data_IF_036986389988
#
_entry.id   IF_036986389988
#
_cell.length_a   1.000
_cell.length_b   1.000
_cell.length_c   1.000
_cell.angle_alpha   90.00
_cell.angle_beta   90.00
_cell.angle_gamma   90.00
#
_symmetry.space_group_name_H-M   'P 1'
#
loop_
_entity.id
_entity.type
_entity.pdbx_description
1 polymer ?
#
# COMPACT_ATOMS: atom_id res chain seq x y z
N UNK A 1 -48.73 6.03 22.48
CA UNK A 1 -46.98 5.03 22.86
C UNK A 1 -46.33 4.22 21.87
N UNK A 2 -45.93 5.21 21.23
CA UNK A 2 -44.53 4.09 20.38
C UNK A 2 -43.17 4.70 19.89
N UNK A 3 -42.25 4.65 20.41
CA UNK A 3 -41.37 5.39 20.60
C UNK A 3 -40.52 5.11 19.27
N UNK A 4 -40.25 5.25 18.32
CA UNK A 4 -38.88 4.86 17.33
C UNK A 4 -37.59 4.91 17.57
N UNK A 5 -36.87 3.90 17.98
CA UNK A 5 -35.72 3.36 18.17
C UNK A 5 -34.70 3.63 16.90
N UNK A 6 -33.75 4.46 17.53
CA UNK A 6 -32.60 4.60 16.41
C UNK A 6 -31.81 3.35 16.31
N UNK A 7 -31.44 3.47 14.93
CA UNK A 7 -31.07 2.38 14.82
C UNK A 7 -29.70 2.38 14.87
N UNK A 8 -28.85 0.92 15.08
CA UNK A 8 -27.75 0.64 15.88
C UNK A 8 -26.22 1.46 14.89
N UNK A 9 -26.07 2.01 15.78
CA UNK A 9 -24.41 2.62 15.74
C UNK A 9 -23.25 0.94 15.47
N UNK A 10 -22.65 1.15 14.23
CA UNK A 10 -21.72 -0.07 13.95
C UNK A 10 -20.80 0.17 15.12
N UNK A 11 -20.61 -0.79 15.98
CA UNK A 11 -19.65 -0.97 16.95
C UNK A 11 -18.07 -0.09 16.63
N UNK A 12 -17.95 0.68 16.98
CA UNK A 12 -16.40 1.90 17.31
C UNK A 12 -15.30 0.59 17.59
N UNK A 13 -14.80 0.22 16.57
CA UNK A 13 -13.25 -0.09 16.91
C UNK A 13 -12.94 0.06 17.84
N UNK A 14 -12.20 -0.83 18.54
CA UNK A 14 -11.23 -0.37 20.29
C UNK A 14 -10.44 0.77 19.87
N UNK A 15 -10.38 2.39 20.06
CA UNK A 15 -9.46 2.88 19.40
C UNK A 15 -8.17 2.81 20.76
N UNK A 16 -7.04 2.28 20.24
CA UNK A 16 -5.59 2.10 21.05
C UNK A 16 -5.31 3.57 21.21
N UNK A 17 -5.46 3.85 22.53
CA UNK A 17 -5.21 5.23 23.27
C UNK A 17 -3.78 5.43 23.30
N UNK A 18 -3.09 4.48 23.27
CA UNK A 18 -1.30 4.74 23.14
C UNK A 18 -0.62 4.47 21.88
N UNK A 19 -1.33 4.99 20.84
CA UNK A 19 -0.42 5.02 19.59
C UNK A 19 1.37 5.47 19.79
N UNK A 20 1.79 4.45 19.19
CA UNK A 20 3.42 4.75 19.43
C UNK A 20 4.39 4.71 18.14
N UNK A 21 3.41 4.05 16.84
CA UNK A 21 3.93 4.35 15.75
C UNK A 21 2.91 4.15 14.42
N UNK A 22 3.25 5.32 13.93
CA UNK A 22 2.31 5.50 12.34
C UNK A 22 3.10 4.96 10.94
N UNK A 23 2.32 4.38 10.28
CA UNK A 23 2.76 3.61 9.12
C UNK A 23 2.24 3.59 8.31
N UNK A 24 3.00 4.12 7.44
CA UNK A 24 2.26 4.43 5.60
C UNK A 24 2.51 3.72 4.85
N UNK A 25 1.26 3.48 3.43
CA UNK A 25 1.62 3.04 2.30
C UNK A 25 2.55 4.34 1.20
N UNK A 26 3.01 3.44 0.31
CA UNK A 26 3.31 4.60 -0.28
C UNK A 26 2.28 4.83 -1.74
N UNK A 27 1.88 3.99 -2.15
CA UNK A 27 0.93 4.07 -3.70
C UNK A 27 -0.17 4.87 -2.58
N UNK A 28 -1.00 5.59 -3.22
CA UNK A 28 -2.80 6.10 -2.41
C UNK A 28 -2.38 7.11 -1.28
N UNK A 29 -1.24 6.94 -0.82
CA UNK A 29 -1.07 7.30 0.56
C UNK A 29 0.11 8.71 0.75
N UNK A 30 1.41 8.51 0.29
CA UNK A 30 2.16 9.44 0.07
C UNK A 30 2.33 10.22 -1.37
N UNK A 31 1.89 9.65 -2.22
CA UNK A 31 2.04 9.35 -3.79
C UNK A 31 0.29 9.24 -4.24
N UNK A 32 0.22 10.22 -5.48
CA UNK A 32 -1.00 9.33 -6.24
C UNK A 32 -0.90 8.00 -7.01
N UNK A 33 -2.09 7.21 -6.62
CA UNK A 33 -2.07 5.83 -7.47
C UNK A 33 -1.45 6.07 -8.58
N UNK A 34 -0.94 5.10 -9.25
CA UNK A 34 -0.36 4.46 -10.75
C UNK A 34 -1.49 4.01 -11.30
N UNK A 35 -2.56 4.05 -11.26
CA UNK A 35 -4.10 3.47 -12.11
C UNK A 35 -4.25 3.71 -13.41
N UNK A 36 -3.38 5.16 -14.02
CA UNK A 36 -3.43 6.01 -15.00
C UNK A 36 -2.45 5.10 -16.19
N UNK A 37 -1.64 4.15 -15.93
CA UNK A 37 -1.14 3.77 -17.15
C UNK A 37 -1.65 2.35 -17.68
N UNK A 38 -2.14 2.19 -16.20
CA UNK A 38 -3.31 0.29 -16.06
C UNK A 38 -4.39 0.89 -17.65
N UNK A 39 -4.78 2.01 -17.30
CA UNK A 39 -5.94 2.52 -17.92
C UNK A 39 -5.28 2.75 -19.37
N UNK A 40 -4.25 3.28 -20.18
CA UNK A 40 -3.35 3.64 -21.46
C UNK A 40 -3.12 1.88 -21.90
N UNK A 41 -2.77 1.09 -21.13
CA UNK A 41 -2.08 0.33 -21.52
C UNK A 41 -3.61 -1.13 -21.57
N UNK A 42 -4.26 -0.34 -20.86
CA UNK A 42 -5.89 -1.37 -21.42
C UNK A 42 -6.50 -1.08 -22.40
N UNK A 43 -6.33 0.16 -23.00
CA UNK A 43 -7.21 0.80 -24.15
C UNK A 43 -6.26 0.02 -25.13
N UNK A 44 -4.87 0.42 -24.93
CA UNK A 44 -4.25 -0.51 -26.29
C UNK A 44 -4.83 -2.37 -26.84
N UNK A 45 -5.14 -2.77 -25.56
CA UNK A 45 -5.37 -3.94 -25.81
C UNK A 45 -6.87 -4.45 -25.90
N UNK A 46 -7.41 -3.31 -25.53
CA UNK A 46 -9.00 -3.16 -26.11
C UNK A 46 -9.66 -3.99 -25.11
N UNK A 47 -9.19 -3.80 -23.96
CA UNK A 47 -9.96 -4.37 -22.61
C UNK A 47 -10.67 -3.54 -21.27
N UNK A 48 -10.82 -3.71 -20.53
CA UNK A 48 -11.53 -2.87 -19.42
C UNK A 48 -9.88 -2.86 -18.33
N UNK A 49 -10.03 -2.08 -17.94
CA UNK A 49 -8.61 -1.24 -16.67
C UNK A 49 -8.67 -2.67 -15.44
N UNK A 50 -9.88 -3.36 -15.09
CA UNK A 50 -10.08 -3.90 -14.19
C UNK A 50 -9.30 -5.88 -14.60
N UNK A 51 -9.65 -5.89 -15.94
CA UNK A 51 -8.90 -6.97 -16.89
C UNK A 51 -7.84 -7.01 -16.92
N UNK A 52 -7.64 -5.64 -16.96
CA UNK A 52 -5.67 -5.07 -17.62
C UNK A 52 -4.95 -5.36 -16.28
N UNK A 53 -5.72 -5.16 -14.90
CA UNK A 53 -4.47 -4.80 -13.34
C UNK A 53 -4.66 -6.09 -13.12
N UNK A 54 -5.66 -7.11 -13.42
CA UNK A 54 -5.65 -8.56 -13.01
C UNK A 54 -4.80 -9.50 -13.64
N UNK A 55 -4.08 -8.88 -15.22
CA UNK A 55 -3.22 -9.55 -16.10
C UNK A 55 -1.76 -9.24 -15.50
N UNK A 56 -2.32 -8.12 -15.45
CA UNK A 56 -0.32 -7.25 -14.85
C UNK A 56 -0.03 -7.56 -13.80
N UNK A 57 -1.22 -7.63 -12.52
CA UNK A 57 -1.00 -7.28 -11.43
C UNK A 57 -1.35 -8.49 -10.28
N UNK A 58 -2.14 -9.22 -10.86
CA UNK A 58 -2.69 -10.20 -10.61
C UNK A 58 -4.35 -10.10 -9.98
N UNK A 59 -4.57 -11.34 -8.98
CA UNK A 59 -6.05 -11.22 -8.03
C UNK A 59 -5.09 -10.41 -6.83
N UNK A 60 -5.82 -9.72 -5.85
CA UNK A 60 -5.46 -9.44 -4.97
C UNK A 60 -5.21 -10.25 -3.98
N UNK A 61 -5.83 -11.99 -3.51
CA UNK A 61 -4.76 -12.36 -3.14
C UNK A 61 -3.87 -13.07 -3.30
N UNK A 62 -2.77 -12.78 -2.31
CA UNK A 62 -1.27 -13.70 -2.25
C UNK A 62 -1.56 -14.46 -3.30
N UNK A 63 -0.13 -14.72 -4.13
CA UNK A 63 -0.17 -16.11 -5.04
C UNK A 63 0.93 -16.23 -5.93
N UNK A 64 1.17 -17.10 -6.99
CA UNK A 64 1.94 -17.49 -7.93
C UNK A 64 2.14 -16.51 -8.89
N UNK A 65 1.31 -15.36 -9.24
CA UNK A 65 1.40 -14.19 -9.75
C UNK A 65 3.21 -13.62 -10.16
N UNK A 66 3.84 -13.30 -11.35
CA UNK A 66 5.02 -12.90 -11.57
C UNK A 66 4.73 -11.53 -10.57
N UNK A 67 3.91 -10.27 -10.57
CA UNK A 67 4.02 -9.36 -9.91
C UNK A 67 4.25 -9.65 -8.67
N UNK A 68 3.23 -10.50 -8.09
CA UNK A 68 3.71 -10.80 -6.54
C UNK A 68 5.04 -11.42 -6.28
N UNK A 69 5.77 -12.60 -7.34
CA UNK A 69 7.00 -12.99 -6.80
C UNK A 69 7.94 -11.75 -6.72
N UNK A 70 7.73 -10.95 -7.77
CA UNK A 70 8.65 -9.55 -7.67
C UNK A 70 8.91 -8.90 -6.60
N UNK A 71 7.47 -8.50 -5.94
CA UNK A 71 7.44 -7.78 -4.74
C UNK A 71 7.94 -8.52 -3.86
N UNK A 72 7.84 -9.70 -3.68
CA UNK A 72 8.20 -10.82 -2.78
C UNK A 72 10.14 -11.03 -3.07
N UNK A 73 10.79 -10.05 -4.07
CA UNK A 73 11.88 -10.33 -4.15
C UNK A 73 12.34 -11.65 -4.62
N UNK A 74 11.47 -12.56 -5.24
CA UNK A 74 11.37 -13.63 -5.61
C UNK A 74 12.08 -13.75 -7.14
N UNK A 75 11.72 -12.88 -7.90
CA UNK A 75 12.21 -12.54 -9.88
C UNK A 75 12.55 -11.06 -9.17
N UNK A 76 13.52 -10.58 -10.79
CA UNK A 76 13.54 -9.65 -11.13
C UNK A 76 12.34 -8.28 -11.83
N UNK A 77 12.39 -7.19 -11.73
CA UNK A 77 11.18 -6.95 -12.60
C UNK A 77 11.66 -6.68 -14.04
N UNK A 78 12.42 -6.82 -14.27
CA UNK A 78 12.57 -7.50 -16.22
C UNK A 78 11.39 -8.95 -16.63
N UNK A 79 11.74 -9.80 -15.30
CA UNK A 79 11.18 -11.32 -15.56
C UNK A 79 9.65 -11.45 -15.16
N UNK A 80 8.78 -10.09 -15.06
CA UNK A 80 8.07 -10.12 -14.67
C UNK A 80 6.70 -10.81 -15.74
N UNK A 81 7.19 -9.78 -17.11
CA UNK A 81 6.69 -10.13 -18.30
C UNK A 81 6.70 -11.61 -19.17
N UNK A 82 7.80 -12.04 -18.68
CA UNK A 82 7.49 -13.28 -19.39
C UNK A 82 6.60 -14.28 -18.59
N UNK A 83 6.33 -14.23 -17.86
CA UNK A 83 5.13 -14.83 -17.00
C UNK A 83 3.95 -14.29 -17.15
N UNK A 84 3.53 -13.28 -17.52
CA UNK A 84 2.07 -12.90 -17.85
C UNK A 84 1.42 -13.47 -19.00
N UNK A 85 2.20 -14.42 -20.21
CA UNK A 85 1.07 -14.85 -20.81
C UNK A 85 0.20 -15.79 -20.24
N UNK A 86 -0.35 -16.93 -19.69
CA UNK A 86 -1.05 -17.42 -18.33
C UNK A 86 -2.18 -17.00 -17.98
N UNK A 87 -1.80 -15.37 -17.64
CA UNK A 87 -2.90 -14.42 -17.16
C UNK A 87 -3.78 -14.06 -17.88
N UNK A 88 -3.03 -13.42 -19.49
CA UNK A 88 -3.45 -12.93 -20.71
C UNK A 88 -4.36 -13.59 -20.99
N UNK A 89 -3.77 -14.70 -21.45
CA UNK A 89 -4.74 -15.77 -22.40
C UNK A 89 -6.59 -16.44 -21.78
N UNK A 90 -6.58 -16.41 -20.78
CA UNK A 90 -8.23 -16.65 -20.28
C UNK A 90 -9.22 -15.72 -20.49
N UNK A 91 -8.26 -14.05 -21.02
CA UNK A 91 -8.92 -13.11 -21.15
C UNK A 91 -9.15 -12.70 -22.40
N UNK A 92 -8.38 -13.78 -23.64
CA UNK A 92 -8.18 -13.67 -25.37
C UNK A 92 -7.25 -12.55 -25.33
N UNK A 93 -6.41 -12.00 -24.44
CA UNK A 93 -5.48 -10.88 -24.41
C UNK A 93 -3.91 -11.68 -25.11
N UNK A 94 -3.82 -10.72 -26.50
CA UNK A 94 -2.33 -10.91 -26.37
C UNK A 94 -1.09 -9.94 -25.94
N UNK A 95 -0.16 -10.39 -25.15
CA UNK A 95 0.52 -9.38 -25.04
C UNK A 95 1.54 -8.80 -26.12
N UNK A 96 2.14 -7.47 -26.35
CA UNK A 96 2.93 -7.33 -26.83
C UNK A 96 4.32 -7.40 -26.52
N UNK A 97 4.44 -7.39 -25.09
CA UNK A 97 6.29 -7.75 -24.45
C UNK A 97 6.47 -6.57 -23.93
N UNK A 98 6.09 -5.67 -23.94
CA UNK A 98 6.42 -4.10 -22.89
C UNK A 98 5.73 -3.59 -22.35
N UNK A 99 4.58 -4.69 -21.99
CA UNK A 99 3.77 -4.05 -21.01
C UNK A 99 3.82 -3.54 -19.52
N UNK A 100 5.08 -4.50 -18.89
CA UNK A 100 5.90 -3.84 -18.14
C UNK A 100 6.54 -2.98 -18.03
N UNK A 101 6.82 -2.67 -19.01
CA UNK A 101 8.16 -1.47 -18.81
C UNK A 101 7.61 -0.02 -19.68
N UNK A 102 6.29 -0.46 -20.00
CA UNK A 102 5.21 0.97 -20.36
C UNK A 102 4.38 1.21 -19.61
N UNK A 103 4.27 0.23 -17.76
CA UNK A 103 3.98 0.75 -16.50
C UNK A 103 4.76 0.68 -15.91
N UNK A 104 6.06 0.56 -15.58
CA UNK A 104 7.52 1.59 -14.86
C UNK A 104 7.83 2.23 -15.50
N UNK A 105 7.28 3.01 -17.10
CA UNK A 105 7.65 4.35 -17.16
C UNK A 105 7.74 5.23 -16.38
N UNK A 106 8.81 6.13 -16.15
CA UNK A 106 8.98 7.47 -15.25
C UNK A 106 7.23 8.46 -15.33
N UNK A 107 7.78 9.03 -14.11
CA UNK A 107 7.03 10.06 -14.43
C UNK A 107 5.21 9.74 -14.19
N UNK A 108 5.12 8.91 -13.20
CA UNK A 108 3.74 8.84 -13.42
C UNK A 108 2.75 8.82 -12.23
N UNK A 109 3.50 9.64 -10.66
CA UNK A 109 2.92 9.78 -9.89
C UNK A 109 3.36 11.40 -9.53
N UNK A 110 2.05 11.61 -8.79
CA UNK A 110 2.80 13.34 -7.93
C UNK A 110 3.37 12.55 -6.43
N UNK A 111 4.14 13.34 -5.80
CA UNK A 111 4.51 13.37 -4.27
C UNK A 111 3.04 13.88 -3.61
N UNK A 112 2.64 13.60 -2.80
CA UNK A 112 1.83 14.49 -1.55
C UNK A 112 3.12 14.71 -1.05
N UNK A 113 3.28 15.97 -0.66
CA UNK A 113 4.03 17.52 -0.05
C UNK A 113 3.19 17.12 1.45
N UNK A 114 1.96 17.61 1.61
CA UNK A 114 1.11 17.74 2.35
C UNK A 114 1.49 16.68 3.74
N UNK A 115 1.36 15.24 3.11
CA UNK A 115 1.52 13.65 3.61
C UNK A 115 3.17 13.64 4.02
N UNK A 116 3.73 14.15 3.10
CA UNK A 116 5.37 13.62 3.96
C UNK A 116 5.44 14.95 4.76
N UNK A 117 5.32 15.97 4.90
CA UNK A 117 5.73 17.37 6.17
C UNK A 117 4.54 16.80 7.41
N UNK A 118 3.46 15.82 7.09
CA UNK A 118 3.08 15.19 8.49
C UNK A 118 3.78 14.30 9.13
N UNK A 119 4.69 13.65 7.97
CA UNK A 119 5.51 12.27 8.42
C UNK A 119 7.12 12.41 9.50
N UNK A 120 7.46 14.16 8.52
CA UNK A 120 8.02 14.99 9.32
C UNK A 120 7.89 15.29 11.10
N UNK A 121 6.60 15.96 10.62
CA UNK A 121 5.99 16.32 11.75
C UNK A 121 5.33 15.64 13.24
N UNK A 122 5.19 14.33 12.91
CA UNK A 122 4.80 13.27 13.95
C UNK A 122 6.09 12.28 14.03
N UNK A 123 7.11 12.24 13.35
CA UNK A 123 8.65 12.15 13.71
C UNK A 123 9.14 13.35 15.41
N UNK A 124 8.82 14.13 14.41
CA UNK A 124 9.43 15.21 15.48
C UNK A 124 8.88 15.20 16.51
N UNK A 125 7.27 14.53 17.08
CA UNK A 125 6.42 14.84 17.98
C UNK A 125 7.02 13.69 18.86
N UNK A 126 7.78 12.93 18.23
CA UNK A 126 8.45 11.56 18.93
C UNK A 126 7.92 10.32 18.70
N UNK A 127 6.93 10.32 17.26
CA UNK A 127 6.40 8.79 16.95
C UNK A 127 7.83 8.38 16.33
N UNK A 128 7.15 6.81 16.23
CA UNK A 128 7.88 6.35 15.37
C UNK A 128 6.94 6.23 13.64
N UNK A 129 7.61 7.02 12.92
CA UNK A 129 7.04 6.52 11.51
C UNK A 129 7.62 5.52 10.98
N UNK A 130 6.62 4.91 10.12
CA UNK A 130 7.17 3.68 8.72
C UNK A 130 6.52 3.76 7.56
N UNK A 131 7.05 3.40 6.72
CA UNK A 131 6.99 2.97 5.18
C UNK A 131 6.71 1.46 5.19
N UNK A 132 5.45 1.28 4.69
CA UNK A 132 5.16 0.01 4.57
C UNK A 132 4.71 -0.57 3.25
N UNK A 133 5.68 -1.09 2.24
CA UNK A 133 5.11 -0.87 0.62
C UNK A 133 5.30 -2.08 0.25
N UNK A 134 5.09 -2.67 -0.69
CA UNK A 134 4.58 -3.93 -1.94
C UNK A 134 6.07 -3.17 -2.87
N UNK A 135 6.44 -2.97 -3.21
CA UNK A 135 7.45 -2.20 -4.20
C UNK A 135 8.63 -3.36 -4.76
N UNK A 136 9.19 -3.12 -5.16
CA UNK A 136 10.59 -3.65 -6.53
C UNK A 136 11.86 -2.93 -5.86
N UNK A 137 12.89 -3.70 -5.97
CA UNK A 137 14.27 -3.58 -5.30
C UNK A 137 14.96 -2.55 -6.50
N UNK A 138 14.70 -2.16 -7.42
CA UNK A 138 15.03 -1.84 -8.97
C UNK A 138 14.20 -0.34 -8.42
N UNK A 139 13.44 -0.05 -8.05
CA UNK A 139 12.57 0.76 -7.64
C UNK A 139 13.00 1.81 -6.43
N UNK A 140 13.51 1.49 -5.38
CA UNK A 140 13.99 1.66 -4.32
C UNK A 140 15.01 2.69 -4.49
N UNK A 141 15.83 3.45 -5.20
CA UNK A 141 16.68 4.47 -6.01
C UNK A 141 15.30 6.02 -6.12
N UNK A 142 13.91 5.47 -6.67
CA UNK A 142 12.80 6.36 -6.91
C UNK A 142 12.81 6.64 -6.10
N UNK A 143 12.07 5.81 -4.81
CA UNK A 143 11.53 6.23 -3.80
C UNK A 143 12.78 7.38 -2.90
N UNK A 144 13.92 6.47 -3.13
CA UNK A 144 14.75 7.29 -2.01
C UNK A 144 14.89 8.98 -2.71
N UNK A 145 14.68 8.96 -3.58
CA UNK A 145 14.82 10.58 -4.16
C UNK A 145 13.58 11.37 -3.93
N UNK A 146 12.36 10.57 -3.96
CA UNK A 146 11.29 11.76 -4.23
C UNK A 146 10.80 11.46 -2.35
N UNK A 147 11.12 10.28 -1.64
CA UNK A 147 11.13 10.38 -0.17
C UNK A 147 11.92 10.67 0.68
N UNK A 148 12.26 11.85 1.67
CA UNK A 148 12.78 11.85 2.79
C UNK A 148 12.87 10.86 3.64
N UNK A 149 13.43 9.92 3.40
CA UNK A 149 13.75 8.22 3.71
C UNK A 149 14.23 8.49 5.51
N UNK A 150 14.80 9.54 5.62
CA UNK A 150 15.50 10.12 6.81
C UNK A 150 14.32 10.17 7.47
N UNK A 151 12.99 10.50 7.44
CA UNK A 151 12.30 10.92 8.67
C UNK A 151 11.20 9.87 9.03
N UNK A 152 11.67 8.77 7.97
CA UNK A 152 11.15 7.11 8.84
C UNK A 152 11.73 6.67 9.58
N UNK A 153 11.28 6.03 10.48
CA UNK A 153 12.18 5.27 11.54
C UNK A 153 12.55 3.96 11.19
N UNK A 154 11.53 3.20 10.42
CA UNK A 154 11.44 2.24 9.74
C UNK A 154 11.34 2.21 8.27
N UNK A 155 12.02 1.42 6.86
CA UNK A 155 11.37 1.43 5.86
C UNK A 155 11.22 -0.33 5.46
N UNK A 156 9.97 -0.86 5.14
CA UNK A 156 9.77 -2.10 5.24
C UNK A 156 8.81 -2.26 3.96
N UNK A 157 10.06 -2.82 2.95
CA UNK A 157 10.22 -3.38 1.64
C UNK A 157 9.54 -4.36 1.44
N UNK A 158 8.52 -5.06 0.79
CA UNK A 158 7.87 -6.42 0.63
C UNK A 158 9.25 -7.39 -0.08
N UNK A 159 9.88 -6.81 -0.76
CA UNK A 159 11.13 -7.40 -1.28
C UNK A 159 12.56 -7.74 -0.49
N UNK A 160 12.72 -6.76 -0.45
CA UNK A 160 13.50 -7.04 1.27
C UNK A 160 12.96 -7.91 2.41
N UNK A 161 11.86 -8.10 3.01
CA UNK A 161 11.31 -8.65 3.74
C UNK A 161 10.87 -10.22 3.02
N UNK A 162 11.14 -10.62 1.85
CA UNK A 162 10.36 -11.33 1.11
C UNK A 162 8.69 -12.18 1.59
N UNK A 163 8.16 -10.76 1.82
CA UNK A 163 6.63 -11.07 1.94
C UNK A 163 5.82 -9.92 1.40
N UNK A 164 4.91 -9.87 0.66
CA UNK A 164 3.82 -8.58 0.13
C UNK A 164 2.61 -8.44 1.10
N UNK A 165 2.32 -7.31 1.41
CA UNK A 165 0.87 -7.00 1.57
C UNK A 165 -0.12 -7.79 0.68
N UNK A 166 -1.06 -8.24 1.19
CA UNK A 166 -1.70 -8.88 2.88
C UNK A 166 -1.05 -9.95 3.46
N UNK A 167 0.11 -10.34 3.18
CA UNK A 167 0.51 -11.37 3.92
C UNK A 167 1.18 -10.64 4.97
N UNK A 168 0.81 -12.19 6.01
CA UNK A 168 0.97 -11.93 7.70
C UNK A 168 2.56 -10.99 7.96
N UNK A 169 3.97 -11.65 7.60
CA UNK A 169 5.03 -11.95 8.02
C UNK A 169 5.54 -10.20 7.76
N UNK A 170 4.70 -9.66 6.94
CA UNK A 170 5.22 -7.68 6.54
C UNK A 170 4.88 -7.27 7.64
N UNK A 171 3.37 -7.79 8.39
CA UNK A 171 2.90 -7.06 9.71
C UNK A 171 3.66 -7.23 10.88
N UNK A 172 4.21 -8.52 10.76
CA UNK A 172 5.14 -9.28 12.14
C UNK A 172 6.87 -8.26 11.62
N UNK A 173 6.96 -8.26 10.79
CA UNK A 173 7.98 -7.67 10.43
C UNK A 173 7.97 -6.06 10.84
N UNK A 174 6.87 -5.26 10.50
CA UNK A 174 6.67 -3.90 10.46
C UNK A 174 7.00 -4.10 12.04
N UNK A 175 5.73 -4.56 13.01
CA UNK A 175 5.90 -4.38 13.99
C UNK A 175 7.37 -4.58 14.94
N UNK A 176 8.68 -5.12 14.45
CA UNK A 176 9.64 -5.72 14.78
C UNK A 176 10.78 -4.84 14.11
N UNK A 177 10.53 -4.36 13.20
CA UNK A 177 11.61 -3.26 13.12
C UNK A 177 11.25 -1.76 13.08
N UNK A 178 9.93 -1.71 14.19
CA UNK A 178 9.86 -0.65 14.69
C UNK A 178 9.64 -0.59 15.96
N UNK A 179 9.72 -1.73 16.44
CA UNK A 179 10.39 -2.53 18.29
C UNK A 179 8.64 -1.78 19.21
N UNK A 180 7.55 -1.78 18.38
CA UNK A 180 6.74 -1.20 18.95
C UNK A 180 5.75 -3.28 18.86
N UNK A 181 4.54 -2.72 20.09
CA UNK A 181 3.62 -3.69 19.73
C UNK A 181 2.62 -3.93 19.36
N UNK A 182 1.84 -4.53 18.32
CA UNK A 182 1.35 -4.24 16.85
C UNK A 182 0.16 -3.35 17.52
N UNK A 183 -0.49 -3.46 18.86
CA UNK A 183 -1.85 -2.63 19.71
C UNK A 183 -1.54 -1.58 19.51
N UNK A 184 -0.13 -0.50 19.30
CA UNK A 184 0.42 0.68 19.35
C UNK A 184 0.68 1.33 18.05
N UNK A 185 0.02 0.28 16.48
CA UNK A 185 0.59 1.02 15.64
C UNK A 185 -0.26 1.57 14.72
N UNK A 186 -0.17 2.33 14.06
CA UNK A 186 -1.81 3.14 13.59
C UNK A 186 -0.90 3.04 11.92
N UNK A 187 -1.94 2.77 11.17
CA UNK A 187 -1.88 1.98 9.81
C UNK A 187 -2.59 2.86 8.59
N UNK A 188 -1.68 3.56 7.82
CA UNK A 188 -2.62 3.80 6.31
C UNK A 188 -2.31 3.40 5.37
N UNK A 189 -3.88 3.27 4.47
CA UNK A 189 -3.49 2.19 3.27
C UNK A 189 -4.58 2.61 2.80
N UNK A 190 -4.82 2.51 0.97
CA UNK A 190 -5.86 2.68 0.33
C UNK A 190 -6.67 1.54 0.03
N UNK A 191 -6.11 0.38 0.16
CA UNK A 191 -6.80 -1.15 -0.08
C UNK A 191 -7.52 -1.51 1.31
N UNK A 192 -8.72 -1.76 0.66
CA UNK A 192 -9.21 -2.41 2.29
C UNK A 192 -8.61 -3.66 2.86
N UNK A 193 -8.39 -4.58 1.64
CA UNK A 193 -7.77 -6.02 2.34
C UNK A 193 -6.40 -5.73 3.13
N UNK A 194 -5.60 -5.07 2.79
CA UNK A 194 -4.64 -4.55 3.76
C UNK A 194 -4.59 -4.15 4.97
N UNK A 195 -6.15 -3.10 5.20
CA UNK A 195 -6.45 -2.72 6.45
C UNK A 195 -7.30 -3.81 7.02
N UNK A 196 -7.84 -4.59 6.51
CA UNK A 196 -8.47 -5.71 7.24
C UNK A 196 -7.61 -6.57 7.77
N UNK A 197 -6.31 -6.87 7.07
CA UNK A 197 -5.14 -7.75 7.25
C UNK A 197 -4.18 -7.17 8.77
N UNK A 198 -4.31 -5.92 8.45
CA UNK A 198 -3.88 -4.93 9.68
C UNK A 198 -4.18 -5.00 11.07
N UNK A 199 -6.01 -4.90 10.77
CA UNK A 199 -6.47 -4.95 11.76
C UNK A 199 -6.78 -6.15 12.59
N UNK A 200 -6.75 -7.60 11.90
CA UNK A 200 -6.33 -8.77 12.38
C UNK A 200 -4.84 -9.00 13.26
N UNK A 201 -3.96 -8.12 12.93
CA UNK A 201 -3.19 -7.73 14.41
C UNK A 201 -3.30 -7.12 15.49
N UNK A 202 -4.71 -5.97 15.42
CA UNK A 202 -5.03 -5.53 16.39
C UNK A 202 -4.52 -3.82 16.01
N UNK A 203 -4.10 -4.02 14.64
CA UNK A 203 -3.72 -2.46 14.51
C UNK A 203 -4.78 -1.14 14.47
N UNK A 204 -4.86 -0.20 14.93
CA UNK A 204 -5.33 0.80 14.19
C UNK A 204 -5.32 1.53 12.98
N UNK A 205 -6.47 1.59 12.14
CA UNK A 205 -6.39 1.64 10.53
C UNK A 205 -7.65 3.09 10.68
N UNK A 206 -6.72 3.37 9.19
CA UNK A 206 -7.28 4.72 8.25
C UNK A 206 -7.36 3.98 6.92
N UNK A 207 -8.47 3.56 6.34
CA UNK A 207 -8.47 3.28 5.00
C UNK A 207 -8.09 4.72 3.97
N UNK A 208 -7.74 5.07 3.40
CA UNK A 208 -7.26 6.30 2.46
C UNK A 208 -8.05 6.60 1.30
N UNK A 209 -9.15 7.09 1.77
CA UNK A 209 -9.70 7.62 0.20
C UNK A 209 -9.41 8.82 -0.30
N UNK A 210 -8.73 9.89 0.65
CA UNK A 210 -8.38 10.87 0.55
C UNK A 210 -7.10 10.93 1.11
N UNK A 211 -5.87 11.81 0.68
CA UNK A 211 -4.98 12.09 1.80
C UNK A 211 -5.02 12.72 3.19
N UNK A 212 -5.44 14.17 2.19
CA UNK A 212 -5.72 15.33 2.83
C UNK A 212 -6.69 15.24 3.97
N UNK A 213 -7.88 14.56 3.58
CA UNK A 213 -8.72 13.92 4.82
C UNK A 213 -8.29 13.61 6.01
N UNK A 214 -7.07 12.19 5.30
CA UNK A 214 -6.59 11.19 6.19
C UNK A 214 -5.61 12.16 7.40
N UNK A 215 -5.18 13.20 6.42
CA UNK A 215 -4.34 14.36 7.80
C UNK A 215 -4.95 14.59 8.89
N UNK A 216 -6.19 14.87 8.93
CA UNK A 216 -7.05 15.28 10.36
C UNK A 216 -7.37 13.90 10.85
N UNK A 217 -7.81 13.20 10.28
CA UNK A 217 -7.91 11.55 10.71
C UNK A 217 -6.93 11.16 11.47
N UNK A 218 -5.66 11.54 11.45
CA UNK A 218 -4.38 11.04 12.24
C UNK A 218 -4.30 11.52 13.45
N UNK A 219 -4.49 12.87 13.54
CA UNK A 219 -4.86 13.56 14.66
C UNK A 219 -5.93 12.95 15.88
N UNK A 220 -7.13 12.21 15.24
CA UNK A 220 -7.95 11.57 16.46
C UNK A 220 -7.60 10.60 16.96
N UNK A 221 -6.47 9.95 16.37
CA UNK A 221 -5.75 9.37 17.26
C UNK A 221 -4.77 9.20 18.12
N UNK A 222 -4.31 10.43 17.98
CA UNK A 222 -2.98 10.88 18.79
C UNK A 222 -4.04 11.66 19.97
N UNK A 223 -2.92 11.66 21.43
CA UNK A 223 -3.13 12.52 22.20
C UNK A 223 -2.75 13.93 22.27
N UNK A 224 -3.86 14.79 22.73
CA UNK A 224 -3.95 16.26 22.59
C UNK A 224 -2.90 17.05 23.47
#
# INVERSE_FOLDING_TARGET
MNTYRVGEMLDATPQGTNIRAIVFDFGGVLITSITHQLHNIAVDHGVDVATMLRILLGPHESGSHPWHQAERGEIAVSAIQEGLQPWATPHGVRLQGDEIDALMAPGQYTVITPMLDKVSELRERGYKTGLLTNSFAEFRPTMQRDLRFEDFSAIIESFAVGSRKPESAIYEATARMLQVPHSEILYLDDFAQNIAMAQGFSWSTIEVHDPLLALAEIETFLPL
#
